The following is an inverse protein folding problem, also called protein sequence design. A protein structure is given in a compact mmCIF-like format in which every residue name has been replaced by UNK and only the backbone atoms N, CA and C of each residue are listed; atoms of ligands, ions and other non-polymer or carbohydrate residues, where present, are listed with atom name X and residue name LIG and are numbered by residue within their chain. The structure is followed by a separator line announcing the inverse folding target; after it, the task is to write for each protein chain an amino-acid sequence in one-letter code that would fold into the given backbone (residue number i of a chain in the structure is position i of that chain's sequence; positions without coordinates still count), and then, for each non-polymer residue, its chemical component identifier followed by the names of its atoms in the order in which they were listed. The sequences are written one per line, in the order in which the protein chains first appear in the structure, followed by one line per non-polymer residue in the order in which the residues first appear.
data_IF_942907930243
#
_entry.id   IF_942907930243
#
_cell.length_a   1.000
_cell.length_b   1.000
_cell.length_c   1.000
_cell.angle_alpha   90.00
_cell.angle_beta   90.00
_cell.angle_gamma   90.00
#
_symmetry.space_group_name_H-M   'P 1'
#
loop_
_entity.id
_entity.type
_entity.pdbx_description
1 polymer ?
#
# COMPACT_ATOMS: atom_id res chain seq x y z
N UNK A 1 -7.83 -24.92 8.20
CA UNK A 1 -7.11 -23.82 7.79
C UNK A 1 -6.64 -23.44 6.26
N UNK A 2 -7.61 -23.79 5.57
CA UNK A 2 -7.46 -23.29 4.06
C UNK A 2 -8.04 -22.05 3.49
N UNK A 3 -8.87 -21.66 4.47
CA UNK A 3 -9.52 -20.54 3.87
C UNK A 3 -8.58 -18.60 4.27
N UNK A 4 -8.06 -18.74 5.14
CA UNK A 4 -7.12 -17.44 5.63
C UNK A 4 -6.57 -17.02 4.31
N UNK A 5 -5.76 -18.26 3.92
CA UNK A 5 -4.54 -17.80 3.32
C UNK A 5 -4.84 -17.43 1.64
N UNK A 6 -5.82 -18.27 1.40
CA UNK A 6 -6.96 -17.48 -0.26
C UNK A 6 -7.12 -16.06 -0.22
N UNK A 7 -7.48 -15.72 1.19
CA UNK A 7 -8.07 -14.70 1.28
C UNK A 7 -7.41 -13.69 1.31
N UNK A 8 -6.19 -13.38 1.90
CA UNK A 8 -5.26 -12.91 1.14
C UNK A 8 -4.42 -12.84 0.14
N UNK A 9 -4.32 -13.47 -0.80
CA UNK A 9 -3.83 -13.90 -2.05
C UNK A 9 -4.91 -13.24 -3.10
N UNK A 10 -5.91 -13.13 -2.60
CA UNK A 10 -7.02 -11.99 -3.66
C UNK A 10 -7.14 -10.51 -3.29
N UNK A 11 -6.61 -10.71 -1.92
CA UNK A 11 -6.66 -9.08 -1.58
C UNK A 11 -5.18 -8.45 -2.09
N UNK A 12 -3.96 -9.32 -2.21
CA UNK A 12 -2.81 -9.14 -2.38
C UNK A 12 -2.83 -8.69 -4.17
N UNK A 13 -3.74 -9.85 -4.93
CA UNK A 13 -3.92 -9.14 -5.96
C UNK A 13 -4.54 -7.66 -6.79
N UNK A 14 -5.68 -7.19 -5.91
CA UNK A 14 -6.21 -6.14 -5.96
C UNK A 14 -5.26 -5.03 -5.39
N UNK A 15 -4.48 -5.53 -4.75
CA UNK A 15 -3.17 -4.36 -4.14
C UNK A 15 -2.63 -4.06 -5.13
N UNK A 16 -1.93 -5.01 -6.39
CA UNK A 16 -1.31 -5.10 -7.40
C UNK A 16 -1.88 -4.38 -8.61
N UNK A 17 -3.33 -4.71 -8.64
CA UNK A 17 -4.11 -3.99 -9.77
C UNK A 17 -4.52 -2.72 -9.50
N UNK A 18 -4.45 -2.18 -8.23
CA UNK A 18 -4.24 -0.75 -7.67
C UNK A 18 -3.12 -0.02 -7.88
N UNK A 19 -1.70 -0.46 -7.28
CA UNK A 19 -0.62 0.25 -8.13
C UNK A 19 -0.42 -0.16 -9.70
N UNK A 20 -0.96 -0.78 -10.14
CA UNK A 20 -0.31 -0.86 -12.01
C UNK A 20 -1.07 0.17 -12.48
N UNK A 21 -2.41 0.81 -12.06
CA UNK A 21 -3.02 2.07 -12.29
C UNK A 21 -2.12 3.47 -12.38
N UNK A 22 -1.26 2.96 -11.54
CA UNK A 22 0.11 4.22 -11.27
C UNK A 22 0.79 3.57 -10.55
N UNK A 23 1.89 3.28 -11.27
CA UNK A 23 3.14 2.43 -11.08
C UNK A 23 4.48 3.58 -10.48
N UNK A 24 3.96 5.01 -10.59
CA UNK A 24 4.90 5.88 -10.09
C UNK A 24 3.82 7.02 -8.81
N UNK A 25 2.93 6.45 -8.30
CA UNK A 25 2.42 7.10 -7.70
C UNK A 25 2.72 7.04 -6.37
N UNK A 26 2.60 7.90 -5.58
CA UNK A 26 2.57 8.08 -3.91
C UNK A 26 1.57 7.21 -3.30
N UNK A 27 2.08 6.30 -2.72
CA UNK A 27 0.73 5.20 -1.78
C UNK A 27 1.25 5.25 -0.39
N UNK A 28 0.37 5.71 0.47
CA UNK A 28 0.07 5.43 1.91
C UNK A 28 -0.59 4.29 2.70
N UNK A 29 -0.02 3.66 3.31
CA UNK A 29 -0.61 2.39 3.78
C UNK A 29 -0.85 2.60 5.38
N UNK A 30 -2.57 3.09 5.39
CA UNK A 30 -2.63 2.67 6.95
C UNK A 30 -3.50 1.96 8.12
N UNK A 31 -2.43 1.77 8.50
CA UNK A 31 -2.42 0.06 9.02
C UNK A 31 -3.80 0.18 10.09
N UNK A 32 -4.03 1.59 10.55
CA UNK A 32 -5.38 1.60 11.52
C UNK A 32 -6.60 0.76 11.17
N UNK A 33 -6.52 1.22 9.41
CA UNK A 33 -8.31 1.06 8.79
C UNK A 33 -7.48 0.18 7.82
N UNK A 34 -6.66 -0.60 7.64
CA UNK A 34 -5.91 -1.45 6.74
C UNK A 34 -6.38 -1.49 5.24
N UNK A 35 -5.74 -0.27 4.95
CA UNK A 35 -5.74 -0.23 3.51
C UNK A 35 -5.10 0.93 2.82
N UNK A 36 -4.99 1.24 1.49
CA UNK A 36 -3.49 1.78 1.01
C UNK A 36 -4.43 2.81 0.41
N UNK A 37 -3.59 4.28 0.05
CA UNK A 37 -4.42 5.19 -0.56
C UNK A 37 -3.19 5.93 -1.31
N UNK A 38 -3.27 5.86 -2.83
CA UNK A 38 -3.25 6.54 -3.40
C UNK A 38 -3.15 8.20 -3.53
N UNK A 39 -1.94 8.66 -3.85
CA UNK A 39 -2.16 10.55 -3.74
C UNK A 39 -2.26 10.52 -5.14
N UNK A 40 -3.61 11.29 -5.84
CA UNK A 40 -3.67 11.90 -7.18
C UNK A 40 -3.75 13.31 -6.42
N UNK A 41 -2.87 13.77 -7.58
CA UNK A 41 -2.35 15.74 -7.53
C UNK A 41 -4.05 16.51 -7.43
N UNK A 42 -3.67 17.35 -6.56
CA UNK A 42 -4.90 18.48 -6.15
C UNK A 42 -5.12 18.12 -4.64
N UNK A 43 -4.55 17.23 -4.08
CA UNK A 43 -5.04 17.01 -2.48
C UNK A 43 -6.27 15.87 -2.69
N UNK A 44 -6.30 15.24 -3.81
CA UNK A 44 -7.52 13.77 -3.76
C UNK A 44 -6.49 12.58 -3.36
N UNK A 45 -7.10 11.35 -3.28
CA UNK A 45 -6.66 10.66 -2.63
C UNK A 45 -7.52 9.50 -2.77
N UNK A 46 -7.58 8.26 -3.39
CA UNK A 46 -7.65 7.23 -4.30
C UNK A 46 -7.84 5.93 -2.91
N UNK A 47 -8.50 5.64 -1.65
CA UNK A 47 -7.94 4.51 -0.97
C UNK A 47 -8.76 3.22 -1.65
N UNK A 48 -8.00 2.33 -0.96
CA UNK A 48 -8.59 1.07 -1.55
C UNK A 48 -8.54 0.28 -0.56
N UNK A 49 -9.42 -0.31 0.73
CA UNK A 49 -9.54 -0.93 1.69
C UNK A 49 -8.93 -2.43 1.96
N UNK A 50 -8.32 -3.22 2.15
CA UNK A 50 -7.88 -4.52 2.40
C UNK A 50 -7.09 -5.02 3.37
N UNK A 51 -8.39 -6.30 3.72
CA UNK A 51 -8.26 -7.15 4.63
C UNK A 51 -6.77 -8.16 5.17
N UNK A 52 -6.00 -6.73 4.77
CA UNK A 52 -4.02 -7.11 4.52
C UNK A 52 -3.86 -6.75 5.85
N UNK A 53 -2.80 -7.75 6.98
CA UNK A 53 -2.04 -7.39 7.59
C UNK A 53 -0.94 -6.01 7.03
N UNK A 54 -0.39 -5.06 7.62
CA UNK A 54 0.27 -4.06 7.53
C UNK A 54 1.71 -5.03 6.65
N UNK A 55 2.31 -5.63 7.63
CA UNK A 55 3.42 -6.03 6.60
C UNK A 55 3.28 -7.14 5.79
N UNK A 56 2.09 -7.65 5.34
CA UNK A 56 1.60 -7.86 3.95
C UNK A 56 1.41 -7.21 2.89
N UNK A 57 1.29 -5.95 2.88
CA UNK A 57 0.76 -4.88 2.34
C UNK A 57 2.08 -3.93 1.72
N UNK A 58 3.05 -4.10 2.87
CA UNK A 58 4.41 -3.70 2.88
C UNK A 58 5.56 -4.37 2.29
N UNK A 59 5.52 -5.67 2.49
CA UNK A 59 5.85 -6.41 1.19
C UNK A 59 5.53 -6.90 -0.34
N UNK A 60 4.55 -6.84 -0.46
CA UNK A 60 4.07 -6.31 -1.74
C UNK A 60 4.47 -5.36 -2.34
N UNK A 61 4.27 -4.29 -1.68
CA UNK A 61 4.74 -2.42 -2.09
C UNK A 61 6.07 -2.72 -2.87
N UNK A 62 6.87 -3.96 -1.71
CA UNK A 62 8.47 -3.74 -1.44
C UNK A 62 8.68 -4.29 -3.06
N UNK A 63 7.89 -5.51 -2.84
CA UNK A 63 8.22 -6.38 -4.49
C UNK A 63 7.21 -5.60 -5.68
N UNK A 64 6.63 -5.01 -5.52
CA UNK A 64 6.32 -4.25 -7.03
C UNK A 64 7.43 -2.62 -7.15
N UNK A 65 8.67 -2.61 -6.05
CA UNK A 65 9.22 -1.25 -6.87
C UNK A 65 9.37 -0.33 -5.61
N UNK A 66 8.60 -0.30 -4.58
CA UNK A 66 7.90 0.90 -3.46
C UNK A 66 9.25 0.64 -2.38
N UNK A 67 9.23 2.00 -1.67
CA UNK A 67 10.20 1.56 -0.49
C UNK A 67 8.65 2.57 0.50
N UNK A 68 8.43 1.79 1.40
CA UNK A 68 7.77 1.96 2.68
C UNK A 68 8.51 2.34 3.83
N UNK A 69 8.02 3.94 4.54
CA UNK A 69 8.86 4.37 5.38
C UNK A 69 7.40 4.88 6.34
N UNK A 70 7.91 4.88 7.81
CA UNK A 70 6.91 5.79 8.52
C UNK A 70 7.61 7.35 8.38
N UNK A 71 6.47 7.67 8.27
CA UNK A 71 6.73 9.58 8.73
C UNK A 71 7.40 9.88 9.51
N UNK A 72 7.90 11.19 9.47
CA UNK A 72 9.30 11.65 10.69
C UNK A 72 8.63 12.71 11.42
N UNK A 73 6.94 12.58 11.18
CA UNK A 73 5.91 13.11 11.97
C UNK A 73 5.30 11.85 13.13
N UNK A 74 5.45 11.66 14.25
CA UNK A 74 5.04 10.88 15.17
C UNK A 74 3.78 10.59 15.18
N UNK A 75 2.83 11.89 14.44
CA UNK A 75 1.64 11.69 15.42
C UNK A 75 0.63 11.33 13.89
N UNK A 76 1.72 10.72 13.02
CA UNK A 76 1.01 10.07 11.28
C UNK A 76 1.49 8.48 12.03
N UNK A 77 0.48 7.82 11.87
CA UNK A 77 0.36 5.90 11.97
C UNK A 77 0.66 5.49 10.05
N UNK A 78 0.01 6.42 9.40
CA UNK A 78 0.26 5.67 7.80
C UNK A 78 1.99 5.28 8.03
N UNK A 79 2.08 4.71 6.47
CA UNK A 79 3.50 4.38 6.02
C UNK A 79 3.30 4.68 4.49
N UNK A 80 4.26 5.86 4.16
CA UNK A 80 4.68 6.79 3.27
C UNK A 80 5.43 5.68 2.35
N UNK A 81 4.68 5.11 1.17
CA UNK A 81 4.86 4.30 0.18
C UNK A 81 5.51 5.13 -1.23
N UNK A 82 6.67 5.03 -1.51
CA UNK A 82 7.25 5.92 -2.41
C UNK A 82 8.24 4.91 -3.61
N UNK A 83 7.54 5.05 -5.25
CA UNK A 83 8.58 4.76 -5.95
C UNK A 83 9.85 4.65 -6.16
N UNK A 84 10.84 3.32 -5.77
CA UNK A 84 11.96 3.60 -6.01
C UNK A 84 12.70 3.27 -7.44
N UNK A 85 12.16 4.64 -8.22
CA UNK A 85 13.24 4.59 -9.33
C UNK A 85 14.84 3.76 -9.24
N UNK A 86 15.24 3.03 -9.56
CA UNK A 86 17.25 2.91 -9.63
C UNK A 86 17.29 3.84 -10.70
N UNK A 87 18.19 5.04 -10.25
CA UNK A 87 18.96 5.72 -10.35
C UNK A 87 20.10 4.65 -11.34
#
# INVERSE_FOLDING_TARGET
MGDEQKKSEVELQRLDEFVKQAPSGDYNIDQEKQRICRQLGSGQEKCVQLNLEATEMFSQMQKLGFFCALPMDPTKTHMECKHVSRV
#
